data_IF_416450298176
#
_entry.id   IF_416450298176
#
_cell.length_a   1.000
_cell.length_b   1.000
_cell.length_c   1.000
_cell.angle_alpha   90.00
_cell.angle_beta   90.00
_cell.angle_gamma   90.00
#
_symmetry.space_group_name_H-M   'P 1'
#
loop_
_entity.id
_entity.type
_entity.pdbx_description
1 polymer ?
#
# COMPACT_ATOMS: atom_id res chain seq x y z
N UNK A 1 -12.48 21.95 10.33
CA UNK A 1 -12.28 20.42 10.49
C UNK A 1 -13.96 19.49 10.58
N UNK A 2 -14.07 18.53 9.27
CA UNK A 2 -15.47 17.97 9.57
C UNK A 2 -15.69 17.26 10.45
N UNK A 3 -16.35 16.96 11.34
CA UNK A 3 -16.94 16.01 12.22
C UNK A 3 -17.62 14.99 11.21
N UNK A 4 -17.11 13.94 12.00
CA UNK A 4 -17.10 12.49 11.23
C UNK A 4 -17.70 11.96 12.17
N UNK A 5 -19.18 11.72 11.89
CA UNK A 5 -19.57 10.15 13.34
C UNK A 5 -19.16 9.24 13.33
N UNK A 6 -18.74 8.82 14.16
CA UNK A 6 -18.87 7.29 14.32
C UNK A 6 -16.73 7.52 13.98
N UNK A 7 -15.68 8.21 13.93
CA UNK A 7 -14.38 8.47 14.30
C UNK A 7 -14.34 8.26 15.69
N UNK A 8 -13.72 7.01 15.83
CA UNK A 8 -12.48 6.75 16.86
C UNK A 8 -11.95 7.73 17.96
N UNK A 9 -12.21 7.85 19.03
CA UNK A 9 -11.58 8.64 19.52
C UNK A 9 -9.88 8.10 19.95
N UNK A 10 -8.95 8.07 19.57
CA UNK A 10 -7.73 7.71 19.22
C UNK A 10 -7.04 8.41 20.74
N UNK A 11 -7.48 9.80 21.18
CA UNK A 11 -6.90 10.44 22.48
C UNK A 11 -7.15 8.96 23.87
N UNK A 12 -8.32 8.32 23.86
CA UNK A 12 -8.15 7.40 24.63
C UNK A 12 -6.79 6.56 25.01
N UNK A 13 -6.21 6.40 24.07
CA UNK A 13 -4.83 5.89 23.89
C UNK A 13 -3.88 6.54 24.04
N UNK A 14 -3.83 7.75 24.20
CA UNK A 14 -2.59 8.71 23.93
C UNK A 14 -1.49 7.92 25.32
N UNK A 15 -2.02 7.15 25.96
CA UNK A 15 -0.70 6.87 27.41
C UNK A 15 -0.10 5.88 26.90
N UNK A 16 -0.73 5.03 26.14
CA UNK A 16 -0.15 3.80 24.76
C UNK A 16 0.65 4.56 23.60
N UNK A 17 0.64 6.05 23.33
CA UNK A 17 1.80 6.63 22.44
C UNK A 17 3.18 6.70 23.18
N UNK A 18 3.72 6.27 23.44
CA UNK A 18 5.41 6.32 23.87
C UNK A 18 6.19 6.98 23.11
N UNK A 19 5.95 6.49 21.47
CA UNK A 19 7.02 6.97 20.33
C UNK A 19 6.92 8.38 20.79
N UNK A 20 8.49 9.10 20.97
CA UNK A 20 8.92 10.60 20.76
C UNK A 20 8.52 11.01 19.83
N UNK A 21 8.03 12.36 19.49
CA UNK A 21 7.71 13.30 18.13
C UNK A 21 8.95 12.81 17.28
N UNK A 22 8.58 12.91 15.80
CA UNK A 22 9.41 12.73 15.06
C UNK A 22 10.53 14.26 14.88
N UNK A 23 11.50 13.65 14.55
CA UNK A 23 12.30 14.76 14.41
C UNK A 23 12.35 15.20 13.21
N UNK A 24 13.42 15.80 12.48
CA UNK A 24 13.61 17.13 11.13
C UNK A 24 14.56 15.99 9.78
N UNK A 25 14.58 14.54 10.92
CA UNK A 25 14.71 13.32 9.85
C UNK A 25 14.10 13.22 8.46
N UNK A 26 14.33 13.06 7.19
CA UNK A 26 14.22 12.92 5.85
C UNK A 26 12.70 11.71 6.20
N UNK A 27 12.93 10.36 7.36
CA UNK A 27 12.10 9.26 6.92
C UNK A 27 10.31 10.47 7.39
N UNK A 28 9.84 9.86 6.38
CA UNK A 28 8.37 9.95 6.10
C UNK A 28 7.52 8.86 6.42
N UNK A 29 6.33 8.63 7.14
CA UNK A 29 5.33 7.64 6.36
C UNK A 29 3.71 8.06 6.25
N UNK A 30 3.35 7.96 4.83
CA UNK A 30 2.25 8.57 4.60
C UNK A 30 1.05 7.76 4.86
N UNK A 31 -0.17 7.58 5.60
CA UNK A 31 -1.10 6.74 5.26
C UNK A 31 -1.81 7.49 4.62
N UNK A 32 -2.25 6.72 3.16
CA UNK A 32 -3.16 6.50 1.83
C UNK A 32 -4.48 5.76 2.19
N UNK A 33 -4.84 5.09 3.39
CA UNK A 33 -5.70 4.55 3.60
C UNK A 33 -5.89 2.56 3.47
N UNK A 34 -6.82 2.21 4.24
CA UNK A 34 -6.79 0.90 4.60
C UNK A 34 -5.47 0.38 5.46
N UNK A 35 -4.69 -0.14 4.66
CA UNK A 35 -3.81 -0.24 5.10
C UNK A 35 -2.62 -0.27 4.48
N UNK A 36 -2.44 0.77 3.31
CA UNK A 36 -1.15 1.14 2.21
C UNK A 36 -0.46 2.25 3.32
N UNK A 37 0.59 2.14 3.43
CA UNK A 37 1.70 3.03 4.32
C UNK A 37 2.38 3.52 3.20
N UNK A 38 3.03 4.47 2.91
CA UNK A 38 4.26 4.77 1.75
C UNK A 38 5.18 5.11 2.86
N UNK A 39 6.36 4.48 2.74
CA UNK A 39 7.45 5.04 4.00
C UNK A 39 8.39 5.22 2.83
N UNK A 40 9.53 6.34 3.39
CA UNK A 40 10.08 7.03 2.42
C UNK A 40 11.06 7.72 3.63
N UNK A 41 12.80 7.99 2.81
CA UNK A 41 13.78 8.71 3.76
C UNK A 41 14.44 9.72 2.68
N UNK A 42 13.61 10.39 1.73
CA UNK A 42 14.26 11.31 0.71
C UNK A 42 14.85 10.53 -0.63
N UNK A 43 15.39 9.85 -0.57
CA UNK A 43 15.78 8.92 -1.94
C UNK A 43 15.03 7.09 -2.00
N UNK A 44 15.09 6.80 -1.11
CA UNK A 44 14.12 5.40 -1.07
C UNK A 44 12.81 5.59 -1.18
N UNK A 45 11.80 4.40 -0.90
CA UNK A 45 10.45 4.54 -0.82
C UNK A 45 10.10 2.99 -1.30
N UNK A 46 9.36 2.84 -0.21
CA UNK A 46 8.45 1.30 -0.38
C UNK A 46 7.39 1.33 0.05
N UNK A 47 6.57 1.16 -0.61
CA UNK A 47 4.83 0.70 -0.11
C UNK A 47 3.66 -0.16 0.20
N UNK A 48 3.46 -0.55 1.39
CA UNK A 48 2.53 -1.61 1.66
C UNK A 48 1.39 -1.36 1.16
N UNK A 49 0.72 -3.00 0.37
CA UNK A 49 -0.45 -3.18 -0.27
C UNK A 49 -0.48 -2.04 -1.77
N UNK A 50 -0.96 -1.52 -1.58
CA UNK A 50 -1.02 -0.30 -2.76
C UNK A 50 -2.74 -0.26 -3.21
N UNK A 51 -3.48 -0.36 -2.15
CA UNK A 51 -5.34 -0.77 -2.78
C UNK A 51 -6.05 0.98 -2.83
N UNK A 52 -5.76 1.22 -4.20
CA UNK A 52 -6.43 2.34 -4.74
C UNK A 52 -7.91 1.97 -5.10
N UNK A 53 -8.13 1.08 -6.52
CA UNK A 53 -9.34 0.78 -6.76
C UNK A 53 -10.42 0.84 -5.75
N UNK A 54 -10.74 0.36 -4.37
CA UNK A 54 -11.57 0.38 -3.42
C UNK A 54 -12.99 0.15 -4.14
N UNK A 55 -13.87 -0.96 -4.89
CA UNK A 55 -14.88 -0.83 -5.41
C UNK A 55 -15.96 -0.86 -4.19
N UNK A 56 -16.88 -0.16 -4.40
CA UNK A 56 -18.17 -0.32 -3.36
C UNK A 56 -18.42 -1.90 -3.00
N UNK A 57 -18.98 -1.58 -1.58
CA UNK A 57 -19.35 -3.04 -0.79
C UNK A 57 -20.18 -3.87 -1.69
N UNK A 58 -21.27 -3.49 -2.23
CA UNK A 58 -22.30 -3.94 -3.23
C UNK A 58 -21.62 -4.42 -4.66
N UNK A 59 -20.52 -3.97 -4.99
CA UNK A 59 -19.80 -5.01 -6.26
C UNK A 59 -18.49 -5.60 -5.66
N UNK A 60 -18.64 -4.92 -4.47
CA UNK A 60 -17.61 -6.86 -3.93
C UNK A 60 -18.41 -8.07 -3.21
N UNK A 61 -19.77 -7.62 -3.24
CA UNK A 61 -20.62 -8.86 -2.30
C UNK A 61 -21.54 -9.15 -3.10
N UNK A 62 -22.01 -8.95 -4.12
CA UNK A 62 -22.39 -9.29 -5.93
C UNK A 62 -22.16 -9.53 -7.00
N UNK A 63 -20.50 -9.04 -6.97
CA UNK A 63 -20.10 -9.19 -7.96
C UNK A 63 -18.59 -9.07 -8.69
N UNK A 64 -18.23 -9.21 -9.61
CA UNK A 64 -16.88 -9.48 -9.91
C UNK A 64 -15.69 -7.58 -9.68
N UNK A 65 -14.51 -8.06 -8.76
CA UNK A 65 -13.78 -7.18 -8.38
C UNK A 65 -12.56 -6.78 -9.85
N UNK A 66 -11.73 -5.65 -9.72
CA UNK A 66 -10.96 -6.02 -10.60
C UNK A 66 -9.90 -4.23 -10.74
N UNK A 67 -8.64 -4.59 -10.33
CA UNK A 67 -8.41 -3.72 -10.46
C UNK A 67 -8.64 -1.88 -11.42
N UNK A 68 -8.36 -0.88 -10.87
CA UNK A 68 -8.44 0.41 -11.58
C UNK A 68 -7.65 0.93 -12.49
N UNK A 69 -6.78 1.00 -13.56
CA UNK A 69 -5.61 1.77 -13.31
C UNK A 69 -5.64 3.05 -13.00
N UNK A 70 -6.80 3.89 -13.45
CA UNK A 70 -7.07 5.40 -13.65
C UNK A 70 -6.92 5.85 -12.22
N UNK A 71 -7.41 4.94 -11.09
CA UNK A 71 -7.24 5.35 -9.39
C UNK A 71 -6.41 4.94 -9.37
N UNK A 72 -5.49 4.26 -9.18
CA UNK A 72 -4.06 3.24 -9.52
C UNK A 72 -2.97 4.62 -9.61
N UNK A 73 -2.89 4.78 -10.97
CA UNK A 73 -2.13 6.17 -11.73
C UNK A 73 -2.33 7.94 -10.72
N UNK A 74 -3.76 7.94 -10.61
CA UNK A 74 -4.06 9.00 -10.30
C UNK A 74 -3.40 9.62 -8.48
N UNK A 75 -3.68 8.13 -7.49
CA UNK A 75 -3.69 8.00 -6.35
C UNK A 75 -2.03 8.02 -6.25
N UNK A 76 -1.32 7.34 -7.16
CA UNK A 76 0.38 7.15 -6.94
C UNK A 76 1.24 8.75 -7.46
N UNK A 77 0.69 8.90 -8.72
CA UNK A 77 0.79 10.34 -9.10
C UNK A 77 1.02 11.40 -8.14
N UNK A 78 0.06 11.30 -7.63
CA UNK A 78 -0.32 12.23 -6.29
C UNK A 78 0.59 12.12 -5.27
N UNK A 79 0.99 10.59 -4.64
CA UNK A 79 1.06 10.03 -3.18
C UNK A 79 2.83 10.13 -3.46
N UNK A 80 3.50 10.47 -4.56
CA UNK A 80 4.42 10.10 -4.89
C UNK A 80 5.16 11.33 -5.41
N UNK A 81 4.36 12.38 -5.91
CA UNK A 81 4.19 13.66 -6.59
C UNK A 81 4.57 14.51 -5.06
N UNK A 82 3.51 14.50 -4.17
CA UNK A 82 3.80 15.14 -2.76
C UNK A 82 4.68 14.83 -1.99
N UNK A 83 5.45 13.42 -2.28
CA UNK A 83 6.68 12.99 -1.53
C UNK A 83 7.75 13.28 -2.57
N UNK A 84 7.93 14.27 -3.74
CA UNK A 84 8.85 14.30 -4.57
C UNK A 84 10.08 12.97 -5.06
N UNK A 85 9.02 11.69 -5.61
CA UNK A 85 9.08 10.48 -5.57
C UNK A 85 9.08 10.31 -6.90
N UNK A 86 9.88 10.04 -7.67
CA UNK A 86 9.70 9.73 -9.21
C UNK A 86 9.58 8.10 -9.14
N UNK A 87 9.39 7.07 -8.05
CA UNK A 87 8.84 5.73 -8.06
C UNK A 87 8.97 5.08 -6.54
N UNK A 88 8.23 3.81 -6.83
CA UNK A 88 8.95 3.11 -5.39
C UNK A 88 10.32 1.98 -5.52
N UNK A 89 10.97 1.55 -4.63
CA UNK A 89 11.36 0.56 -4.54
C UNK A 89 11.07 -1.07 -4.64
N UNK A 90 9.93 -0.80 -3.53
CA UNK A 90 9.22 -2.14 -3.20
C UNK A 90 7.45 -1.50 -3.10
N UNK A 91 6.73 -2.56 -3.21
CA UNK A 91 5.38 -2.78 -3.24
C UNK A 91 5.26 -4.43 -2.27
N UNK A 92 5.05 -4.16 -1.11
CA UNK A 92 5.28 -5.28 -0.30
C UNK A 92 3.19 -5.43 0.19
N UNK A 93 2.20 -6.36 -0.34
CA UNK A 93 1.08 -6.59 -0.33
C UNK A 93 1.53 -7.34 1.19
N UNK A 94 0.78 -7.13 2.43
CA UNK A 94 1.19 -8.17 3.47
C UNK A 94 0.29 -9.54 3.50
N UNK A 95 -0.68 -9.70 3.31
CA UNK A 95 -1.41 -10.89 3.31
C UNK A 95 -2.38 -10.78 1.64
N UNK A 96 -3.38 -11.97 1.72
CA UNK A 96 -3.99 -11.83 0.32
C UNK A 96 -5.66 -11.77 0.11
N UNK A 97 -6.22 -11.05 0.97
CA UNK A 97 -7.61 -10.01 1.36
C UNK A 97 -7.44 -9.09 -0.47
N UNK A 98 -8.54 -9.07 -0.50
CA UNK A 98 -8.67 -8.24 -1.72
C UNK A 98 -8.61 -6.73 -1.31
N UNK A 99 -8.45 -6.31 -0.43
CA UNK A 99 -8.16 -4.95 0.21
C UNK A 99 -6.70 -4.91 0.66
N UNK A 100 -5.87 -5.63 0.15
CA UNK A 100 -4.76 -6.20 0.23
C UNK A 100 -3.91 -6.04 -1.32
N UNK A 101 -4.27 -7.46 -1.90
CA UNK A 101 -3.77 -7.80 -3.23
C UNK A 101 -4.48 -7.74 -4.20
N UNK A 102 -5.78 -7.21 -4.68
CA UNK A 102 -6.01 -6.56 -5.65
C UNK A 102 -5.34 -5.99 -6.98
N UNK A 103 -4.97 -4.97 -6.21
CA UNK A 103 -4.09 -3.64 -6.91
C UNK A 103 -3.23 -4.20 -7.55
N UNK A 104 -2.37 -4.95 -6.37
CA UNK A 104 -0.47 -5.29 -6.45
C UNK A 104 -0.08 -5.60 -7.27
N UNK A 105 -0.79 -6.35 -8.18
CA UNK A 105 0.17 -6.89 -9.48
C UNK A 105 0.30 -4.89 -10.52
N UNK A 106 -0.86 -4.21 -10.11
CA UNK A 106 -0.49 -2.77 -11.46
C UNK A 106 0.27 -1.91 -10.14
N UNK A 107 -0.14 -1.95 -9.12
CA UNK A 107 0.80 -0.98 -8.72
C UNK A 107 2.57 -0.99 -8.61
N UNK A 108 2.95 -2.94 -8.78
CA UNK A 108 4.06 -2.58 -9.16
C UNK A 108 4.48 -2.58 -9.91
N UNK A 109 3.68 -1.89 -10.93
CA UNK A 109 4.18 -1.13 -12.32
C UNK A 109 5.20 0.03 -12.00
N UNK A 110 4.91 0.90 -10.72
CA UNK A 110 5.48 1.85 -10.58
C UNK A 110 6.79 1.83 -9.79
N UNK A 111 6.94 0.17 -9.37
CA UNK A 111 7.89 0.03 -8.30
C UNK A 111 9.17 0.12 -9.28
N UNK A 112 9.95 0.34 -9.42
CA UNK A 112 11.84 0.01 -9.88
C UNK A 112 12.84 -1.11 -9.29
N UNK A 113 12.00 -1.42 -8.24
CA UNK A 113 13.12 -2.70 -7.50
C UNK A 113 11.60 -3.82 -7.47
N UNK A 114 12.07 -5.37 -7.41
CA UNK A 114 11.24 -6.36 -6.86
C UNK A 114 10.24 -6.08 -6.12
N UNK A 115 8.52 -6.37 -5.74
CA UNK A 115 7.62 -6.89 -5.26
C UNK A 115 8.23 -8.09 -4.06
N UNK A 116 8.23 -7.23 -2.85
CA UNK A 116 8.60 -8.48 -1.51
C UNK A 116 7.39 -9.14 -1.27
N UNK A 117 7.31 -10.44 -0.90
CA UNK A 117 5.74 -11.00 -0.54
C UNK A 117 5.56 -12.35 -0.27
N UNK A 118 4.82 -12.84 0.61
CA UNK A 118 4.46 -14.16 1.50
C UNK A 118 4.18 -14.64 0.14
N UNK A 119 4.12 -16.45 -0.42
CA UNK A 119 4.07 -16.94 -1.70
C UNK A 119 2.84 -17.10 -1.86
N UNK A 120 1.43 -16.74 -1.15
CA UNK A 120 -0.02 -17.30 -1.46
C UNK A 120 -0.15 -15.40 -2.17
N UNK A 121 0.63 -14.23 -1.76
CA UNK A 121 0.12 -12.84 -2.80
C UNK A 121 0.97 -13.07 -4.46
N UNK A 122 2.41 -13.97 -4.53
CA UNK A 122 2.86 -13.76 -5.62
C UNK A 122 2.47 -14.90 -6.56
N UNK A 123 1.14 -15.84 -5.74
CA UNK A 123 0.07 -16.02 -7.13
C UNK A 123 -0.89 -15.36 -7.39
N UNK A 124 -1.59 -14.16 -7.19
CA UNK A 124 -1.86 -13.07 -7.31
C UNK A 124 -1.03 -12.26 -8.24
N UNK A 125 -0.15 -12.14 -7.84
CA UNK A 125 1.64 -11.25 -8.82
C UNK A 125 1.27 -11.78 -10.15
N UNK A 126 1.18 -12.90 -10.29
CA UNK A 126 1.10 -14.04 -11.35
C UNK A 126 0.33 -13.96 -12.36
N UNK A 127 -0.89 -13.99 -11.39
CA UNK A 127 -2.51 -14.08 -12.34
C UNK A 127 -2.61 -12.71 -12.68
N UNK A 128 -1.95 -11.67 -12.08
CA UNK A 128 -2.13 -10.41 -12.67
C UNK A 128 -0.98 -10.16 -13.57
N UNK A 129 -0.61 -10.99 -14.35
CA UNK A 129 0.61 -10.63 -15.13
C UNK A 129 1.65 -9.99 -15.05
N UNK A 130 2.01 -9.81 -13.52
CA UNK A 130 3.62 -9.64 -13.47
C UNK A 130 4.57 -11.19 -13.23
N UNK A 131 6.06 -10.71 -14.07
CA UNK A 131 6.57 -11.15 -14.72
C UNK A 131 7.09 -11.83 -13.57
N UNK A 132 7.31 -13.63 -13.13
CA UNK A 132 8.04 -14.16 -11.69
C UNK A 132 9.43 -13.25 -11.50
N UNK A 133 10.35 -12.95 -12.44
CA UNK A 133 10.94 -12.10 -11.98
C UNK A 133 11.33 -11.08 -11.21
N UNK A 134 10.42 -10.34 -11.44
CA UNK A 134 10.21 -9.64 -10.51
C UNK A 134 8.91 -9.55 -9.34
N UNK A 135 8.63 -10.70 -8.73
CA UNK A 135 8.59 -11.05 -7.81
C UNK A 135 9.37 -11.75 -6.81
N UNK A 136 9.33 -11.61 -5.54
CA UNK A 136 10.68 -11.91 -4.62
C UNK A 136 9.50 -12.44 -3.35
N UNK A 137 9.87 -13.80 -2.78
CA UNK A 137 8.93 -14.39 -2.10
C UNK A 137 10.17 -14.28 -0.38
N UNK A 138 9.50 -13.70 0.52
CA UNK A 138 10.27 -13.47 1.48
C UNK A 138 9.72 -14.63 2.42
N UNK A 139 10.38 -14.91 3.30
CA UNK A 139 10.33 -16.42 3.80
C UNK A 139 10.77 -16.02 5.59
N UNK A 140 9.75 -15.86 6.25
CA UNK A 140 10.22 -15.33 7.68
C UNK A 140 11.24 -16.79 8.02
N UNK A 141 12.29 -16.20 8.81
CA UNK A 141 13.13 -17.16 9.79
C UNK A 141 12.27 -17.75 10.64
N UNK A 142 11.93 -19.15 10.83
CA UNK A 142 11.56 -19.37 12.28
C UNK A 142 12.96 -19.38 13.28
#
# INVERSE_FOLDING_TARGET
>A
MRLKPGRPDVSRHASRLDVPVAGDGPLAVTFLGVSTLLVQDGESAVMTDGFFSRPGLLRVGLGRVAPSAERIDAALDRALGDAGLDGLDAVIPVHSHYDHALDSAVVRRAARVRSSSVATVANVGVGGGCAPERIRVVRLRR
#
